data_IF_920050324457
#
_entry.id   IF_920050324457
#
_cell.length_a   1.000
_cell.length_b   1.000
_cell.length_c   1.000
_cell.angle_alpha   90.00
_cell.angle_beta   90.00
_cell.angle_gamma   90.00
#
_symmetry.space_group_name_H-M   'P 1'
#
loop_
_entity.id
_entity.type
_entity.pdbx_description
1 polymer ?
#
# COMPACT_ATOMS: atom_id res chain seq x y z
N UNK A 1 4.72 3.57 11.45
CA UNK A 1 4.16 4.62 11.57
C UNK A 1 4.03 5.66 11.80
N UNK A 2 4.26 7.00 10.73
CA UNK A 2 4.67 8.23 11.19
C UNK A 2 2.77 8.72 11.86
N UNK A 3 2.27 8.72 12.67
CA UNK A 3 0.86 9.05 13.36
C UNK A 3 1.18 9.94 13.69
N UNK A 4 0.51 11.32 12.94
CA UNK A 4 0.46 12.86 12.95
C UNK A 4 -1.21 12.63 13.17
N UNK A 5 -1.36 12.12 14.68
CA UNK A 5 -2.88 12.83 14.95
C UNK A 5 -4.17 11.41 14.31
N UNK A 6 -5.24 12.11 13.68
CA UNK A 6 -5.80 11.51 12.74
C UNK A 6 -5.01 10.95 11.54
N UNK A 7 -4.28 11.38 10.84
CA UNK A 7 -4.05 11.13 9.58
C UNK A 7 -2.54 10.06 10.07
N UNK A 8 -3.18 8.87 9.03
CA UNK A 8 -2.01 7.62 9.25
C UNK A 8 -1.13 7.78 7.90
N UNK A 9 0.05 8.38 8.08
CA UNK A 9 0.82 8.39 6.69
C UNK A 9 1.56 7.00 6.65
N UNK A 10 1.45 6.22 5.70
CA UNK A 10 1.89 4.82 5.66
C UNK A 10 3.19 5.22 4.54
N UNK A 11 3.84 5.71 4.82
CA UNK A 11 5.38 6.05 4.25
C UNK A 11 5.87 5.06 3.76
N UNK A 12 6.18 3.55 4.03
CA UNK A 12 6.36 2.43 4.07
C UNK A 12 5.55 1.82 2.44
N UNK A 13 4.46 2.18 2.12
CA UNK A 13 3.25 2.22 0.80
C UNK A 13 4.14 2.99 -0.24
N UNK A 14 4.50 3.90 -0.14
CA UNK A 14 5.19 3.83 -1.20
C UNK A 14 6.13 2.97 -2.23
N UNK A 15 6.71 1.75 -1.39
CA UNK A 15 7.33 0.85 -1.72
C UNK A 15 6.38 -0.10 -2.69
N UNK A 16 4.75 -0.02 -2.46
CA UNK A 16 4.47 -0.71 -3.06
C UNK A 16 4.31 -0.54 -4.73
N UNK A 17 4.84 0.83 -4.96
CA UNK A 17 4.82 0.80 -6.82
C UNK A 17 6.04 0.21 -7.35
N UNK A 18 7.55 -0.48 -6.78
CA UNK A 18 8.18 -1.49 -7.01
C UNK A 18 7.56 -3.13 -7.88
N UNK A 19 6.08 -3.35 -7.45
CA UNK A 19 5.75 -4.04 -7.90
C UNK A 19 5.26 -3.88 -9.65
N UNK A 20 5.24 -2.71 -9.83
CA UNK A 20 5.11 -1.77 -11.52
C UNK A 20 5.94 -2.39 -12.47
N UNK A 21 7.32 -2.52 -12.17
CA UNK A 21 8.45 -3.46 -12.83
C UNK A 21 9.09 -4.60 -12.15
N UNK A 22 8.17 -4.87 -11.35
CA UNK A 22 8.41 -6.59 -11.54
C UNK A 22 7.66 -7.19 -10.24
N UNK A 23 6.92 -7.99 -11.29
CA UNK A 23 5.86 -8.55 -9.96
C UNK A 23 6.65 -9.27 -8.60
N UNK A 24 7.83 -10.11 -8.73
CA UNK A 24 8.64 -10.44 -7.46
C UNK A 24 8.39 -10.03 -6.22
N UNK A 25 8.61 -8.59 -6.52
CA UNK A 25 8.47 -7.35 -5.50
C UNK A 25 7.23 -7.99 -4.50
N UNK A 26 6.08 -8.49 -4.79
CA UNK A 26 5.27 -8.81 -4.10
C UNK A 26 5.83 -9.54 -2.46
N UNK A 27 6.87 -10.13 -2.96
CA UNK A 27 7.15 -11.27 -1.97
C UNK A 27 8.13 -10.30 -0.75
N UNK A 28 8.68 -9.04 -1.42
CA UNK A 28 9.31 -8.42 -0.85
C UNK A 28 8.28 -7.36 0.17
N UNK A 29 7.47 -6.64 -0.31
CA UNK A 29 6.53 -5.60 -0.21
C UNK A 29 5.63 -6.64 1.35
N UNK A 30 4.90 -7.63 0.67
CA UNK A 30 3.98 -8.87 1.88
C UNK A 30 5.30 -8.96 3.18
N UNK A 31 6.26 -9.47 2.74
CA UNK A 31 6.98 -9.89 3.96
C UNK A 31 7.72 -8.52 4.84
N UNK A 32 7.84 -7.57 4.30
CA UNK A 32 7.60 -5.88 5.03
C UNK A 32 6.67 -5.76 5.49
N UNK A 33 5.70 -5.77 5.56
CA UNK A 33 3.89 -5.38 5.79
C UNK A 33 4.19 -6.58 7.04
N UNK A 34 4.35 -7.69 6.66
CA UNK A 34 4.05 -8.77 7.88
C UNK A 34 4.56 -8.71 9.13
N UNK A 35 6.42 -8.36 8.61
CA UNK A 35 7.53 -7.94 9.88
C UNK A 35 6.86 -7.09 10.21
N UNK A 36 6.68 -5.62 9.53
CA UNK A 36 6.01 -4.67 9.83
C UNK A 36 4.95 -4.42 10.86
N UNK A 37 3.86 -5.31 10.81
CA UNK A 37 2.67 -5.76 11.76
C UNK A 37 2.68 -6.31 12.60
N UNK A 38 3.65 -7.52 12.52
CA UNK A 38 4.44 -8.44 13.54
C UNK A 38 4.89 -7.47 14.79
N UNK A 39 5.99 -6.64 14.37
CA UNK A 39 6.99 -6.52 15.31
C UNK A 39 6.08 -4.85 15.64
N UNK A 40 5.66 -4.16 15.21
CA UNK A 40 5.38 -2.74 15.76
C UNK A 40 3.86 -2.47 15.61
N UNK A 41 2.38 -3.83 15.48
CA UNK A 41 1.56 -2.87 15.82
C UNK A 41 1.19 -3.53 17.44
N UNK A 42 0.39 -2.35 17.81
CA UNK A 42 -0.31 -2.41 19.10
C UNK A 42 -1.12 -3.61 18.85
N UNK A 43 -2.07 -4.13 17.79
CA UNK A 43 -3.05 -4.97 17.08
C UNK A 43 -3.01 -6.14 16.61
N UNK A 44 -1.84 -6.96 17.09
CA UNK A 44 -1.38 -7.83 15.78
C UNK A 44 -1.99 -8.44 15.35
N UNK A 45 -3.22 -9.44 16.31
CA UNK A 45 -3.92 -10.21 15.08
C UNK A 45 -4.54 -9.58 14.10
N UNK A 46 -5.21 -8.30 14.48
CA UNK A 46 -6.11 -7.67 13.24
C UNK A 46 -5.93 -7.39 12.09
N UNK A 47 -4.43 -6.54 12.52
CA UNK A 47 -3.64 -5.86 11.79
C UNK A 47 -2.52 -6.82 10.27
N UNK A 48 -2.12 -8.07 11.30
CA UNK A 48 -1.97 -9.40 10.44
C UNK A 48 -3.10 -9.56 9.29
N UNK A 49 -4.48 -9.49 9.76
CA UNK A 49 -5.17 -10.10 8.92
C UNK A 49 -5.76 -9.54 7.85
N UNK A 50 -6.08 -7.90 8.55
CA UNK A 50 -6.57 -6.60 7.40
C UNK A 50 -5.31 -6.27 6.94
N UNK A 51 -4.39 -5.96 7.65
CA UNK A 51 -3.14 -4.90 7.02
C UNK A 51 -2.82 -5.89 6.06
N UNK A 52 -2.16 -7.00 6.66
CA UNK A 52 -1.31 -7.86 4.93
C UNK A 52 -2.29 -8.31 4.37
N UNK A 53 -3.57 -8.48 4.33
CA UNK A 53 -4.77 -9.63 3.49
C UNK A 53 -5.02 -8.09 2.64
N UNK A 54 -5.22 -6.69 2.65
CA UNK A 54 -5.60 -5.54 2.66
C UNK A 54 -4.26 -5.91 1.25
N UNK A 55 -3.27 -5.52 1.86
CA UNK A 55 -1.77 -5.30 0.68
C UNK A 55 -1.76 -6.62 -0.42
N UNK A 56 -1.89 -7.87 0.44
CA UNK A 56 -1.92 -8.83 -0.80
C UNK A 56 -3.26 -8.40 -1.91
N UNK A 57 -4.43 -8.51 -1.21
CA UNK A 57 -5.58 -8.07 -2.36
C UNK A 57 -4.75 -6.79 -3.64
N UNK A 58 -4.56 -6.02 -2.99
CA UNK A 58 -4.42 -4.82 -3.54
C UNK A 58 -3.21 -5.08 -4.58
N UNK A 59 -2.18 -5.78 -4.22
CA UNK A 59 -1.10 -5.90 -5.07
C UNK A 59 -1.31 -7.46 -6.22
N UNK A 60 -2.32 -7.70 -5.88
CA UNK A 60 -3.06 -8.90 -6.48
C UNK A 60 -3.57 -7.86 -7.58
N UNK A 61 -4.84 -7.34 -7.52
CA UNK A 61 -5.38 -6.22 -8.29
C UNK A 61 -4.50 -5.72 -9.19
N UNK A 62 -3.16 -5.06 -8.70
CA UNK A 62 -2.35 -4.17 -9.46
C UNK A 62 -1.15 -5.65 -10.36
N UNK A 63 -1.00 -6.35 -10.12
CA UNK A 63 -0.56 -7.17 -10.94
C UNK A 63 -1.86 -7.61 -11.59
N UNK A 64 -2.84 -7.86 -11.76
CA UNK A 64 -3.79 -8.33 -12.96
C UNK A 64 -3.80 -7.43 -13.46
N UNK A 65 -3.95 -6.08 -13.25
CA UNK A 65 -4.41 -4.90 -14.23
C UNK A 65 -2.86 -4.88 -14.86
N UNK A 66 -1.90 -4.75 -14.46
CA UNK A 66 -0.44 -4.79 -15.28
C UNK A 66 -0.40 -5.31 -16.19
N UNK A 67 -0.92 -6.10 -16.51
CA UNK A 67 -0.62 -7.70 -17.52
C UNK A 67 -1.94 -6.64 -19.06
N UNK A 68 -2.86 -5.78 -18.91
CA UNK A 68 -3.89 -5.37 -19.46
C UNK A 68 -2.98 -3.14 -19.95
N UNK A 69 -2.30 -2.94 -19.02
CA UNK A 69 -1.80 -2.18 -18.86
C UNK A 69 -0.08 -1.69 -19.32
N UNK A 70 0.04 -1.55 -20.76
CA UNK A 70 1.55 -1.62 -20.96
C UNK A 70 2.84 -0.46 -20.39
N UNK A 71 1.73 0.61 -20.22
CA UNK A 71 2.44 2.14 -19.68
C UNK A 71 2.99 1.83 -18.38
N UNK A 72 4.16 2.45 -17.61
CA UNK A 72 4.86 2.15 -16.14
C UNK A 72 3.97 3.40 -15.43
N UNK A 73 3.60 4.67 -16.64
CA UNK A 73 2.98 5.44 -16.26
C UNK A 73 1.16 4.93 -15.21
N UNK A 74 0.54 4.68 -16.09
CA UNK A 74 -0.71 3.79 -16.16
C UNK A 74 -0.68 2.80 -14.91
N UNK A 75 0.23 1.67 -14.93
CA UNK A 75 0.35 0.90 -13.83
C UNK A 75 0.61 1.12 -12.46
N UNK A 76 1.75 2.40 -12.78
CA UNK A 76 1.40 3.52 -10.99
C UNK A 76 0.11 4.16 -10.77
N UNK A 77 -0.54 4.55 -11.41
CA UNK A 77 -2.23 5.27 -11.51
C UNK A 77 -3.06 3.93 -10.97
N UNK A 78 -2.64 2.83 -11.26
CA UNK A 78 -3.39 1.73 -11.27
C UNK A 78 -3.35 1.27 -9.60
N UNK A 79 -1.89 1.74 -9.47
CA UNK A 79 -1.62 1.13 -7.96
C UNK A 79 -2.22 2.02 -6.65
N UNK A 80 -2.14 3.65 -7.27
CA UNK A 80 -2.61 4.80 -6.56
C UNK A 80 -4.33 4.50 -6.48
N UNK A 81 -5.07 4.12 -7.10
CA UNK A 81 -6.29 3.76 -7.50
C UNK A 81 -6.74 2.58 -6.50
N UNK A 82 -6.15 1.05 -6.40
CA UNK A 82 -6.31 0.05 -6.13
C UNK A 82 -6.11 -0.08 -4.71
N UNK A 83 -5.29 0.65 -4.18
CA UNK A 83 -4.61 1.06 -2.70
C UNK A 83 -5.80 1.74 -2.26
N UNK A 84 -5.66 2.60 -2.45
CA UNK A 84 -6.64 3.78 -1.80
C UNK A 84 -7.96 3.13 -1.62
N UNK A 85 -8.31 2.65 -2.82
CA UNK A 85 -9.63 2.09 -2.84
C UNK A 85 -10.08 0.69 -1.89
N UNK A 86 -8.80 -0.38 -1.67
CA UNK A 86 -8.72 -1.18 -0.63
C UNK A 86 -8.66 -0.17 0.70
N UNK A 87 -8.23 0.77 1.12
CA UNK A 87 -8.33 1.48 2.57
C UNK A 87 -9.47 1.04 3.06
N UNK A 88 -10.66 1.24 2.58
CA UNK A 88 -11.98 0.40 2.95
C UNK A 88 -12.06 -0.61 4.03
N UNK A 89 -10.70 -1.56 3.49
CA UNK A 89 -10.80 -2.76 4.77
C UNK A 89 -10.26 -2.61 5.96
N UNK A 90 -9.07 -1.42 5.89
CA UNK A 90 -8.44 -1.11 6.72
C UNK A 90 -9.46 -0.08 7.61
N UNK A 91 -10.44 0.37 7.25
CA UNK A 91 -11.42 1.44 7.65
C UNK A 91 -12.27 0.22 8.81
N UNK A 92 -12.92 -0.98 8.07
CA UNK A 92 -13.44 -1.43 8.76
C UNK A 92 -12.86 -2.69 10.21
N UNK A 93 -11.69 -3.00 9.52
CA UNK A 93 -10.60 -3.13 10.80
C UNK A 93 -10.47 -2.07 12.25
N UNK A 94 -10.23 -0.88 12.08
CA UNK A 94 -10.37 0.14 12.41
C UNK A 94 -11.85 0.56 13.70
N UNK A 95 -12.46 0.45 12.78
CA UNK A 95 -14.23 0.19 13.63
C UNK A 95 -14.42 -0.76 14.22
N UNK A 96 -13.79 -2.33 13.62
CA UNK A 96 -13.76 -3.46 14.53
C UNK A 96 -12.99 -3.72 16.24
N UNK A 97 -11.63 -2.70 15.79
CA UNK A 97 -11.02 -3.05 16.76
C UNK A 97 -10.72 -1.93 17.98
N UNK A 98 -11.09 -0.79 17.33
CA UNK A 98 -11.23 0.83 18.48
C UNK A 98 -12.69 1.41 17.98
N UNK A 99 -13.72 0.75 18.05
CA UNK A 99 -15.08 1.62 17.58
C UNK A 99 -14.84 2.43 16.78
N UNK A 100 -13.98 3.22 16.13
CA UNK A 100 -13.71 4.45 15.52
C UNK A 100 -14.59 4.24 14.05
N UNK A 101 -15.12 5.89 14.07
CA UNK A 101 -16.04 5.67 13.22
C UNK A 101 -15.69 5.57 11.60
N UNK A 102 -16.53 4.50 10.82
CA UNK A 102 -15.99 4.12 9.68
C UNK A 102 -15.46 4.85 8.44
N UNK A 103 -16.44 6.12 8.37
CA UNK A 103 -16.13 6.79 7.24
C UNK A 103 -15.17 7.70 7.51
N UNK A 104 -15.20 8.16 8.85
CA UNK A 104 -13.73 8.90 9.12
C UNK A 104 -12.87 8.50 9.61
N UNK A 105 -12.51 7.07 9.44
CA UNK A 105 -11.56 6.31 9.74
C UNK A 105 -11.40 5.68 8.10
N UNK A 106 -12.29 5.77 6.91
CA UNK A 106 -11.50 5.54 5.84
C UNK A 106 -11.21 6.86 5.06
N UNK A 107 -11.94 8.07 5.77
CA UNK A 107 -11.69 9.03 4.71
C UNK A 107 -10.31 9.71 5.30
N UNK A 108 -9.63 9.31 6.18
CA UNK A 108 -8.30 9.62 6.77
C UNK A 108 -7.72 9.08 6.08
N UNK A 109 -7.36 7.64 6.25
CA UNK A 109 -6.39 6.41 5.80
C UNK A 109 -6.34 6.73 4.65
N UNK A 110 -7.56 6.40 3.49
CA UNK A 110 -7.78 6.85 1.94
C UNK A 110 -7.02 8.30 1.62
N UNK A 111 -7.29 9.48 2.13
CA UNK A 111 -6.44 10.68 1.61
C UNK A 111 -5.16 10.52 2.42
N UNK A 112 -4.60 9.68 3.79
CA UNK A 112 -3.19 9.82 3.80
C UNK A 112 -2.42 8.49 2.83
N UNK A 113 -3.01 7.44 2.32
CA UNK A 113 -2.27 6.28 1.37
C UNK A 113 -2.38 7.29 -0.09
N UNK A 114 -3.57 8.05 -0.31
CA UNK A 114 -3.57 8.86 -1.72
C UNK A 114 -2.39 9.42 -1.90
N UNK A 115 -2.46 10.76 -0.41
CA UNK A 115 -1.26 11.38 -0.89
C UNK A 115 -0.19 10.67 -0.81
N UNK A 116 0.56 9.96 0.16
CA UNK A 116 1.62 9.22 0.26
C UNK A 116 2.06 8.44 -1.19
N UNK A 117 0.92 7.57 -2.09
CA UNK A 117 1.44 6.63 -3.28
C UNK A 117 1.43 8.05 -4.10
N UNK A 118 0.53 9.03 -4.60
CA UNK A 118 0.82 10.18 -5.30
C UNK A 118 2.23 10.59 -5.19
N UNK A 119 3.13 11.05 -4.02
CA UNK A 119 4.38 11.53 -3.95
C UNK A 119 5.64 10.60 -3.84
N UNK A 120 4.68 9.02 -3.88
CA UNK A 120 5.68 7.86 -4.34
C UNK A 120 5.77 7.56 -5.34
N UNK A 121 5.25 8.19 -6.54
CA UNK A 121 4.96 7.44 -7.45
C UNK A 121 6.64 8.16 -8.50
N UNK A 122 6.61 9.48 -8.37
CA UNK A 122 7.93 10.24 -8.96
C UNK A 122 8.97 9.87 -8.27
N UNK A 123 9.06 9.40 -7.04
CA UNK A 123 10.25 9.15 -6.49
C UNK A 123 10.49 7.78 -6.61
N UNK A 124 9.68 6.83 -6.81
CA UNK A 124 10.07 6.05 -7.48
C UNK A 124 9.89 5.58 -8.67
N UNK A 125 9.20 6.43 -9.68
CA UNK A 125 9.94 6.08 -10.99
C UNK A 125 11.33 6.75 -11.39
N UNK A 126 11.65 8.11 -10.80
CA UNK A 126 13.42 8.43 -10.62
C UNK A 126 14.07 7.86 -10.59
N UNK A 127 13.95 7.06 -9.24
CA UNK A 127 14.79 5.85 -8.60
C UNK A 127 15.24 4.76 -9.42
N UNK A 128 14.01 4.56 -10.39
CA UNK A 128 14.13 3.36 -11.22
C UNK A 128 15.04 3.65 -13.07
N UNK A 129 15.44 4.80 -12.90
CA UNK A 129 16.45 5.65 -14.02
C UNK A 129 17.53 4.86 -13.29
N UNK A 130 18.44 4.91 -11.94
CA UNK A 130 19.28 4.55 -11.56
C UNK A 130 19.14 3.34 -10.94
N UNK A 131 18.42 2.92 -10.38
CA UNK A 131 18.84 1.39 -10.14
C UNK A 131 18.12 0.34 -11.17
N UNK A 132 17.52 0.67 -12.05
CA UNK A 132 16.39 -0.33 -13.11
C UNK A 132 15.96 -1.12 -12.04
N UNK A 133 14.96 -1.47 -11.37
CA UNK A 133 14.35 -2.49 -10.81
C UNK A 133 14.03 -3.60 -11.79
N UNK A 134 13.53 -3.32 -12.54
CA UNK A 134 13.55 -4.43 -14.06
C UNK A 134 14.24 -5.38 -13.69
N UNK A 135 15.61 -5.27 -13.41
CA UNK A 135 16.87 -5.97 -13.65
C UNK A 135 16.90 -6.43 -12.17
N UNK A 136 16.58 -6.19 -11.17
CA UNK A 136 16.66 -6.53 -10.09
C UNK A 136 14.99 -7.59 -9.43
N UNK A 137 15.20 -8.91 -8.86
CA UNK A 137 14.85 -10.03 -8.93
C UNK A 137 14.46 -10.80 -9.65
#
# INVERSE_FOLDING_TARGET
PISFGAYQFRVPEMLNHLIVFNKKYIYGIVGGVFISNLLFSPMVPFDLIFGVGQSILALLLVIFVSRFIKSIQGRMIATIIFFTFTMFLIAIELNLALDLPLWLSWGTTAVGEFVVLLVGAPIIYAMNKRIQFEKWL
#
